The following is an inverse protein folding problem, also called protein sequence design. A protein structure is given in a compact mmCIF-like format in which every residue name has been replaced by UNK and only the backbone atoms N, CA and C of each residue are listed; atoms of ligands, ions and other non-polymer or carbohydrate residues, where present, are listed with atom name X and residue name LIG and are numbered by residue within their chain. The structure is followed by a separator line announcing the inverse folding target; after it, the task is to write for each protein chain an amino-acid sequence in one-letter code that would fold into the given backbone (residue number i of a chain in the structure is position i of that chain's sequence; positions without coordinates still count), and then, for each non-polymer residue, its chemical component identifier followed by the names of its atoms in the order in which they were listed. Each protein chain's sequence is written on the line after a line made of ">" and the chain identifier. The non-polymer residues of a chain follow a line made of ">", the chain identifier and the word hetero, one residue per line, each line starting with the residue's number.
data_IF_280681596413
#
_entry.id   IF_280681596413
#
_cell.length_a   1.000
_cell.length_b   1.000
_cell.length_c   1.000
_cell.angle_alpha   90.00
_cell.angle_beta   90.00
_cell.angle_gamma   90.00
#
_symmetry.space_group_name_H-M   'P 1'
#
loop_
_entity.id
_entity.type
_entity.pdbx_description
1 polymer ?
#
# COMPACT_ATOMS: atom_id res chain seq x y z
N UNK A 1 11.48 12.72 -0.12
CA UNK A 1 11.30 12.05 -1.59
C UNK A 1 12.59 12.69 -1.96
N UNK A 2 13.44 12.18 -2.84
CA UNK A 2 14.38 12.87 -3.23
C UNK A 2 14.25 14.15 -4.70
N UNK A 3 14.45 15.35 -4.78
CA UNK A 3 14.62 16.23 -5.57
C UNK A 3 14.68 16.07 -7.14
N UNK A 4 15.41 14.98 -7.49
CA UNK A 4 16.45 14.84 -8.50
C UNK A 4 15.38 13.08 -9.11
N UNK A 5 14.37 13.01 -8.63
CA UNK A 5 13.79 11.99 -9.26
C UNK A 5 14.23 10.67 -9.18
N UNK A 6 15.66 9.93 -8.49
CA UNK A 6 16.06 9.12 -8.80
C UNK A 6 16.07 8.29 -7.27
N UNK A 7 14.67 8.49 -6.51
CA UNK A 7 14.62 7.69 -5.59
C UNK A 7 13.16 6.65 -6.14
N UNK A 8 12.72 5.71 -5.76
CA UNK A 8 11.16 5.28 -5.72
C UNK A 8 10.41 6.01 -4.55
N UNK A 9 9.40 6.33 -4.50
CA UNK A 9 8.60 6.87 -3.03
C UNK A 9 7.63 6.04 -2.64
N UNK A 10 7.27 4.59 -3.73
CA UNK A 10 6.39 3.73 -3.49
C UNK A 10 6.54 2.65 -4.24
N UNK A 11 7.18 1.35 -3.11
CA UNK A 11 7.33 0.29 -3.78
C UNK A 11 5.97 -0.91 -3.24
N UNK A 12 5.18 -0.48 -2.96
CA UNK A 12 3.98 -1.70 -3.10
C UNK A 12 3.47 -2.13 -4.63
N UNK A 13 3.57 -3.45 -4.69
CA UNK A 13 3.37 -3.78 -5.81
C UNK A 13 2.64 -3.69 -7.02
N UNK A 14 1.37 -3.03 -6.76
CA UNK A 14 0.64 -2.58 -7.62
C UNK A 14 0.95 -1.28 -8.41
N UNK A 15 1.92 -0.36 -7.07
CA UNK A 15 2.51 0.99 -7.99
C UNK A 15 3.97 0.25 -8.70
N UNK A 16 4.32 -0.72 -8.54
CA UNK A 16 5.48 -1.14 -8.88
C UNK A 16 5.46 -1.83 -10.42
N UNK A 17 4.38 -2.26 -10.14
CA UNK A 17 3.63 -3.46 -11.83
C UNK A 17 3.12 -2.44 -12.93
N UNK A 18 2.75 -1.30 -12.17
CA UNK A 18 2.50 0.33 -13.04
C UNK A 18 3.46 0.12 -13.65
N UNK A 19 4.68 1.01 -12.76
CA UNK A 19 5.52 1.69 -13.06
C UNK A 19 6.56 0.56 -14.49
N UNK A 20 6.12 -0.57 -14.03
CA UNK A 20 7.09 -1.53 -15.15
C UNK A 20 6.45 -1.72 -16.26
N UNK A 21 4.91 -1.97 -16.13
CA UNK A 21 3.93 -1.63 -17.40
C UNK A 21 3.90 -0.49 -18.29
N UNK A 22 4.55 1.07 -17.65
CA UNK A 22 5.11 1.81 -18.76
C UNK A 22 6.29 1.63 -19.27
N UNK A 23 6.97 1.00 -18.43
CA UNK A 23 8.46 1.00 -19.11
C UNK A 23 7.94 -0.11 -20.72
N UNK A 24 7.75 -0.87 -20.47
CA UNK A 24 7.32 -1.97 -21.37
C UNK A 24 6.24 -0.80 -22.76
N UNK A 25 5.31 0.01 -21.93
CA UNK A 25 4.76 0.71 -22.85
C UNK A 25 5.53 1.80 -24.31
N UNK A 26 6.06 2.72 -22.95
CA UNK A 26 7.17 3.49 -23.79
C UNK A 26 7.86 2.54 -24.99
N UNK A 27 8.76 1.43 -24.29
CA UNK A 27 8.98 0.32 -25.76
C UNK A 27 8.39 0.24 -26.39
N UNK A 28 7.33 -0.24 -26.28
CA UNK A 28 6.59 -0.70 -27.57
C UNK A 28 6.12 0.73 -28.54
N UNK A 29 5.72 2.39 -28.08
CA UNK A 29 5.58 3.25 -28.37
C UNK A 29 6.79 3.86 -29.04
N UNK A 30 8.32 3.34 -28.96
CA UNK A 30 9.36 3.60 -29.73
C UNK A 30 9.51 2.57 -30.72
N UNK A 31 9.17 1.29 -30.52
CA UNK A 31 9.04 0.46 -31.89
C UNK A 31 7.79 1.00 -32.50
N UNK A 32 7.04 1.66 -32.54
CA UNK A 32 5.83 1.57 -33.15
C UNK A 32 6.56 2.60 -34.42
N UNK A 33 6.70 3.96 -33.23
CA UNK A 33 7.18 5.49 -34.08
C UNK A 33 8.59 5.05 -34.92
N UNK A 34 9.40 3.83 -34.78
CA UNK A 34 10.74 3.85 -35.39
C UNK A 34 10.31 2.71 -36.79
N UNK A 35 9.07 2.44 -37.09
CA UNK A 35 8.67 1.95 -38.16
C UNK A 35 8.94 0.52 -37.74
N UNK A 36 9.19 -0.17 -36.66
CA UNK A 36 10.16 -1.58 -36.02
C UNK A 36 8.62 -2.52 -35.80
N UNK A 37 7.28 -2.23 -36.04
CA UNK A 37 6.15 -2.56 -35.64
C UNK A 37 6.11 -2.62 -34.23
N UNK A 38 4.86 -2.82 -33.22
CA UNK A 38 4.21 -2.85 -32.14
C UNK A 38 3.27 -3.77 -32.00
N UNK A 39 3.50 -4.60 -30.96
CA UNK A 39 2.06 -5.18 -30.63
C UNK A 39 1.05 -4.43 -29.64
N UNK A 40 1.74 -3.42 -29.13
CA UNK A 40 0.60 -2.55 -28.53
C UNK A 40 0.00 -1.66 -29.67
N UNK A 41 0.56 -1.29 -30.24
CA UNK A 41 0.15 0.23 -30.77
C UNK A 41 -0.15 0.36 -32.33
N UNK A 42 -0.83 1.05 -32.50
CA UNK A 42 -0.69 1.50 -33.99
C UNK A 42 -0.91 3.62 -34.22
N UNK A 43 -0.97 3.62 -35.18
CA UNK A 43 -1.43 4.68 -35.43
C UNK A 43 -2.69 5.43 -35.22
N UNK A 44 -3.38 6.69 -34.75
CA UNK A 44 -4.59 6.97 -34.28
C UNK A 44 -4.72 7.53 -35.43
N UNK A 45 -6.05 8.54 -35.29
CA UNK A 45 -6.55 9.33 -36.16
C UNK A 45 -6.04 10.84 -36.29
N UNK A 46 -5.20 10.94 -35.07
CA UNK A 46 -5.41 12.10 -34.82
C UNK A 46 -3.28 12.46 -35.13
N UNK A 47 -2.98 13.53 -35.96
CA UNK A 47 -1.36 13.13 -36.52
C UNK A 47 -0.48 13.72 -35.31
N UNK A 48 0.27 12.26 -35.51
CA UNK A 48 1.35 12.12 -34.04
C UNK A 48 0.76 11.57 -32.84
N UNK A 49 -0.33 11.02 -32.60
CA UNK A 49 -0.85 11.10 -31.62
C UNK A 49 -1.02 8.86 -31.94
N UNK A 50 -0.88 8.12 -31.37
CA UNK A 50 -0.89 6.81 -31.37
C UNK A 50 -2.36 6.05 -30.54
N UNK A 51 -2.30 5.06 -30.85
CA UNK A 51 -3.70 4.17 -30.04
C UNK A 51 -3.74 3.26 -29.68
N UNK A 52 -4.12 2.35 -29.00
CA UNK A 52 -4.20 0.76 -28.74
C UNK A 52 -4.73 0.23 -30.04
N UNK A 53 -3.70 -1.15 -30.28
CA UNK A 53 -4.03 -1.99 -31.35
C UNK A 53 -5.28 -2.45 -30.87
N UNK A 54 -6.63 -3.05 -31.83
CA UNK A 54 -7.63 -3.69 -31.78
C UNK A 54 -7.49 -5.23 -31.32
N UNK A 55 -8.10 -5.48 -29.87
CA UNK A 55 -7.82 -6.61 -29.30
C UNK A 55 -7.05 -6.44 -28.01
N UNK A 56 -6.63 -5.51 -28.04
CA UNK A 56 -4.98 -5.30 -26.44
C UNK A 56 -6.21 -4.53 -25.99
N UNK A 57 -5.99 -5.24 -24.75
CA UNK A 57 -6.51 -4.61 -22.70
C UNK A 57 -5.66 -5.10 -22.18
N UNK A 58 -5.67 -4.12 -20.69
CA UNK A 58 -4.76 -4.66 -19.45
C UNK A 58 -5.47 -4.96 -18.57
N UNK A 59 -5.68 -5.68 -17.75
CA UNK A 59 -5.36 -6.28 -16.74
C UNK A 59 -4.77 -5.93 -15.42
N UNK A 60 -5.31 -5.79 -14.06
CA UNK A 60 -4.49 -5.75 -13.25
C UNK A 60 -4.65 -6.66 -12.18
N UNK A 61 -3.79 -7.35 -11.17
CA UNK A 61 -3.54 -8.78 -10.85
C UNK A 61 -3.03 -7.89 -9.54
N UNK A 62 -3.80 -8.40 -8.44
CA UNK A 62 -3.17 -7.52 -6.65
C UNK A 62 -3.41 -8.91 -6.23
N UNK A 63 -2.48 -9.33 -5.15
CA UNK A 63 -2.39 -10.36 -4.51
C UNK A 63 -3.34 -10.33 -3.31
N UNK A 64 -3.53 -8.99 -2.84
CA UNK A 64 -4.71 -8.43 -1.75
C UNK A 64 -5.04 -7.64 -2.22
N UNK A 65 -5.97 -7.22 -1.42
CA UNK A 65 -6.72 -5.98 -1.59
C UNK A 65 -6.14 -4.56 -1.49
N UNK A 66 -6.16 -3.57 -2.59
CA UNK A 66 -4.67 -2.45 -2.46
C UNK A 66 -4.94 -1.48 -1.32
N UNK A 67 -4.40 -1.13 -1.07
CA UNK A 67 -4.27 -0.58 0.63
C UNK A 67 -4.88 1.13 0.92
N UNK A 68 -5.90 1.19 1.79
CA UNK A 68 -6.83 2.32 1.96
C UNK A 68 -7.86 1.82 1.94
N UNK A 69 -8.77 2.48 0.83
CA UNK A 69 -10.29 2.76 1.29
C UNK A 69 -11.24 1.12 1.17
N UNK A 70 -10.15 0.15 -0.02
CA UNK A 70 -10.42 -0.86 -0.69
C UNK A 70 -9.82 -1.87 0.64
N UNK A 71 -9.68 -1.96 1.82
CA UNK A 71 -9.26 -2.82 2.28
C UNK A 71 -9.96 -2.97 3.96
N UNK A 72 -10.53 -1.73 4.12
CA UNK A 72 -11.86 -1.27 4.85
C UNK A 72 -13.24 -2.50 4.69
N UNK A 73 -13.19 -3.39 5.34
CA UNK A 73 -14.06 -4.66 5.10
C UNK A 73 -14.58 -4.97 6.35
N UNK A 74 -16.11 -5.08 6.18
CA UNK A 74 -16.63 -5.92 7.57
C UNK A 74 -15.78 -7.13 7.27
N UNK A 75 -15.39 -7.52 8.67
CA UNK A 75 -15.74 -8.97 9.16
C UNK A 75 -16.71 -9.96 8.97
N UNK A 76 -16.81 -11.00 8.99
CA UNK A 76 -17.79 -12.34 8.49
C UNK A 76 -18.29 -12.42 10.19
N UNK A 77 -19.42 -13.11 10.62
CA UNK A 77 -19.50 -12.53 11.89
C UNK A 77 -18.30 -14.31 12.84
N UNK A 78 -18.06 -15.09 11.79
CA UNK A 78 -17.09 -15.88 12.37
C UNK A 78 -15.78 -15.52 12.75
N UNK A 79 -15.36 -14.15 12.39
CA UNK A 79 -13.96 -13.47 12.40
C UNK A 79 -14.22 -12.13 13.34
N UNK A 80 -15.56 -11.85 13.66
CA UNK A 80 -16.16 -10.43 14.43
C UNK A 80 -15.51 -10.90 15.61
N UNK A 81 -14.39 -9.53 16.33
CA UNK A 81 -14.52 -9.34 17.56
C UNK A 81 -14.12 -7.61 17.17
N UNK A 82 -14.88 -6.95 18.55
CA UNK A 82 -14.83 -5.57 18.41
C UNK A 82 -13.81 -4.89 18.97
N UNK A 83 -12.78 -4.75 18.54
CA UNK A 83 -11.67 -3.84 18.80
C UNK A 83 -11.81 -2.44 19.42
N UNK A 84 -11.46 -2.29 20.92
CA UNK A 84 -11.67 -1.42 21.25
C UNK A 84 -11.34 -0.12 20.90
N UNK A 85 -11.59 1.48 21.34
CA UNK A 85 -11.44 2.20 21.11
C UNK A 85 -9.79 2.75 20.94
N UNK A 86 -9.15 3.25 20.41
CA UNK A 86 -7.62 3.93 20.85
C UNK A 86 -8.04 5.31 21.43
N UNK A 87 -7.32 4.81 22.50
CA UNK A 87 -7.17 6.18 23.30
C UNK A 87 -5.88 7.43 23.17
N UNK A 88 -6.33 8.75 22.74
CA UNK A 88 -5.44 9.19 21.81
C UNK A 88 -4.03 9.43 22.91
N UNK A 89 -2.80 8.72 22.94
CA UNK A 89 -1.72 8.78 23.70
C UNK A 89 -0.92 10.45 23.17
N UNK A 90 -0.58 11.19 24.00
CA UNK A 90 -0.47 12.25 23.89
C UNK A 90 1.13 12.47 23.41
N UNK A 91 1.30 12.96 22.22
CA UNK A 91 2.58 12.79 21.87
C UNK A 91 3.65 13.15 22.86
N UNK A 92 4.44 12.04 23.79
CA UNK A 92 5.25 12.50 25.19
C UNK A 92 6.69 13.18 24.26
N UNK A 93 6.91 14.58 24.63
CA UNK A 93 8.12 15.14 24.64
C UNK A 93 9.20 14.98 24.17
N UNK A 94 9.78 14.37 23.29
CA UNK A 94 11.21 14.43 23.23
C UNK A 94 11.75 15.26 24.01
N UNK A 95 13.11 15.33 25.14
CA UNK A 95 13.31 15.80 25.44
C UNK A 95 14.79 15.31 25.20
N UNK A 96 15.36 16.49 23.83
CA UNK A 96 16.97 16.26 23.68
C UNK A 96 17.63 15.99 24.59
N UNK A 97 19.12 15.37 24.66
CA UNK A 97 19.94 15.26 24.97
C UNK A 97 20.42 13.95 24.42
N UNK A 98 21.53 14.17 23.26
CA UNK A 98 22.33 13.44 22.14
C UNK A 98 23.42 12.67 23.05
N UNK A 99 24.21 11.82 22.01
CA UNK A 99 25.51 10.83 22.10
C UNK A 99 25.27 9.85 21.29
N UNK A 100 25.93 10.14 20.16
CA UNK A 100 26.43 8.92 19.82
C UNK A 100 27.50 8.12 20.46
N UNK A 101 26.94 6.48 19.72
CA UNK A 101 28.18 5.44 19.96
C UNK A 101 27.53 4.39 19.22
N UNK A 102 28.49 3.74 18.39
CA UNK A 102 28.72 2.33 17.50
C UNK A 102 28.51 1.39 18.40
N UNK A 103 27.83 0.32 17.51
CA UNK A 103 27.32 -0.79 17.70
C UNK A 103 29.14 -1.61 17.36
N UNK A 104 29.45 -2.65 18.59
CA UNK A 104 29.85 -3.25 18.26
C UNK A 104 29.32 -4.53 19.01
N UNK A 105 29.81 -5.86 18.22
CA UNK A 105 29.35 -7.35 19.01
C UNK A 105 30.79 -7.63 19.71
N UNK A 106 30.52 -8.11 21.10
CA UNK A 106 31.24 -9.61 21.32
C UNK A 106 30.28 -10.35 22.97
N UNK A 107 30.56 -11.71 22.62
CA UNK A 107 29.61 -11.98 24.09
C UNK A 107 31.13 -12.70 24.96
N UNK A 108 30.85 -13.59 25.80
CA UNK A 108 30.34 -13.48 27.02
C UNK A 108 31.37 -13.67 28.19
N UNK A 109 31.01 -12.77 29.35
CA UNK A 109 31.75 -13.35 30.99
C UNK A 109 30.74 -13.53 31.85
N UNK A 110 31.84 -14.36 32.83
CA UNK A 110 31.13 -14.73 34.28
C UNK A 110 31.13 -14.22 35.24
N UNK A 111 30.56 -13.83 35.97
CA UNK A 111 29.99 -13.58 37.55
C UNK A 111 30.64 -13.05 38.49
N UNK A 112 30.65 -12.54 39.91
CA UNK A 112 29.47 -12.78 40.53
C UNK A 112 29.18 -11.94 41.38
N UNK A 113 28.10 -11.57 42.32
CA UNK A 113 27.47 -11.77 43.44
C UNK A 113 27.71 -10.39 44.43
N UNK A 114 26.77 -9.22 44.68
CA UNK A 114 26.23 -9.19 46.36
C UNK A 114 25.15 -8.61 46.74
N UNK A 115 23.99 -8.62 47.00
CA UNK A 115 23.27 -8.37 48.58
C UNK A 115 22.62 -7.42 48.71
N UNK A 116 21.22 -7.52 48.49
CA UNK A 116 20.36 -6.91 49.19
C UNK A 116 20.80 -5.84 50.67
N UNK A 117 19.81 -4.61 51.25
CA UNK A 117 18.45 -4.65 51.80
C UNK A 117 17.04 -4.50 51.02
N UNK A 118 16.00 -4.45 50.69
CA UNK A 118 14.84 -4.76 51.81
C UNK A 118 14.43 -3.83 52.69
N UNK A 119 13.36 -2.87 52.21
CA UNK A 119 12.54 -2.44 53.32
C UNK A 119 10.70 -2.87 53.01
N UNK A 120 10.10 -3.37 54.04
CA UNK A 120 8.88 -3.52 54.01
C UNK A 120 8.33 -2.35 54.79
N UNK A 121 6.90 -2.42 54.42
CA UNK A 121 6.02 -2.00 55.44
C UNK A 121 4.67 -1.99 54.85
N UNK A 122 3.38 -2.61 55.44
CA UNK A 122 2.48 -3.95 55.37
C UNK A 122 1.36 -2.84 55.17
N UNK A 123 -0.18 -3.42 55.27
CA UNK A 123 -1.35 -2.88 54.61
C UNK A 123 -2.38 -2.40 55.00
N UNK A 124 -3.56 -1.61 54.37
CA UNK A 124 -4.46 -1.72 55.36
C UNK A 124 -6.09 -2.24 53.98
N UNK A 125 -6.56 -3.03 54.86
CA UNK A 125 -7.88 -3.30 53.82
C UNK A 125 -8.63 -2.52 53.99
N UNK A 126 -9.91 -3.05 53.31
CA UNK A 126 -11.39 -2.62 52.94
C UNK A 126 -12.22 -1.61 52.54
N UNK A 127 -12.76 -1.45 51.77
CA UNK A 127 -14.33 -2.07 52.13
C UNK A 127 -14.74 -2.36 50.70
N UNK A 128 -15.41 -3.58 50.34
CA UNK A 128 -16.48 -4.31 49.36
C UNK A 128 -17.84 -3.29 49.66
N UNK A 129 -18.36 -2.46 48.31
CA UNK A 129 -19.56 -2.16 48.10
C UNK A 129 -20.24 -3.03 46.54
N UNK A 130 -20.42 -4.02 47.02
CA UNK A 130 -21.47 -4.72 45.65
C UNK A 130 -22.31 -3.73 45.31
N UNK A 131 -22.76 -3.08 44.12
CA UNK A 131 -23.93 -2.74 43.61
C UNK A 131 -24.45 -3.15 42.40
N UNK A 132 -24.57 -4.45 41.95
CA UNK A 132 -24.91 -5.30 40.75
C UNK A 132 -26.33 -4.04 40.13
N UNK A 133 -26.17 -3.34 39.37
CA UNK A 133 -27.22 -3.04 37.96
C UNK A 133 -26.58 -3.70 36.57
N UNK A 134 -27.12 -5.05 36.60
CA UNK A 134 -27.11 -5.56 35.46
C UNK A 134 -28.04 -4.84 34.43
N UNK A 135 -27.32 -4.00 33.85
CA UNK A 135 -28.05 -3.13 32.59
C UNK A 135 -27.84 -4.44 31.59
N UNK A 136 -28.78 -4.94 31.28
CA UNK A 136 -28.96 -5.71 30.18
C UNK A 136 -29.12 -5.46 28.77
N UNK A 137 -28.20 -4.15 28.31
CA UNK A 137 -28.15 -4.06 27.31
C UNK A 137 -27.23 -4.78 26.37
N UNK A 138 -27.72 -5.41 25.64
CA UNK A 138 -27.45 -5.97 24.75
C UNK A 138 -27.21 -4.87 23.41
N UNK A 139 -25.95 -4.42 23.57
CA UNK A 139 -25.12 -3.90 22.84
C UNK A 139 -25.36 -4.83 21.22
N UNK A 140 -25.80 -4.10 20.27
CA UNK A 140 -25.64 -5.09 19.19
C UNK A 140 -24.34 -5.39 18.97
N UNK A 141 -23.73 -6.89 18.65
CA UNK A 141 -22.57 -6.99 18.48
C UNK A 141 -22.18 -5.82 17.28
N UNK A 142 -21.33 -4.81 17.54
CA UNK A 142 -20.91 -4.20 16.87
C UNK A 142 -19.53 -5.05 15.84
N UNK A 143 -20.25 -5.22 14.42
CA UNK A 143 -19.74 -6.25 13.40
C UNK A 143 -18.13 -5.59 13.33
N UNK A 144 -16.84 -5.76 13.33
CA UNK A 144 -15.60 -5.65 13.30
C UNK A 144 -15.41 -5.49 11.97
N UNK A 145 -14.06 -4.68 11.58
CA UNK A 145 -13.65 -4.35 10.13
C UNK A 145 -12.34 -4.61 10.10
N UNK A 146 -11.78 -5.37 8.62
CA UNK A 146 -10.58 -5.65 8.26
C UNK A 146 -10.37 -3.83 8.21
N UNK A 147 -9.04 -3.22 9.12
CA UNK A 147 -8.36 -2.04 9.31
C UNK A 147 -7.14 -1.79 7.93
N UNK A 148 -7.05 -0.51 7.43
CA UNK A 148 -6.30 -0.13 6.71
C UNK A 148 -4.77 0.34 7.50
N UNK A 149 -3.92 0.19 7.34
CA UNK A 149 -2.53 1.02 7.89
C UNK A 149 -2.49 2.26 7.28
N UNK A 150 -3.32 2.38 6.26
CA UNK A 150 -3.06 4.12 5.36
C UNK A 150 -3.86 4.73 6.73
N UNK A 151 -3.15 6.36 6.45
CA UNK A 151 -3.65 7.36 7.41
C UNK A 151 -4.66 8.25 6.62
N UNK A 152 -5.76 8.97 7.19
CA UNK A 152 -6.24 10.24 6.20
C UNK A 152 -5.10 11.16 6.35
N UNK A 153 -5.14 11.94 4.64
CA UNK A 153 -4.55 12.78 4.29
C UNK A 153 -4.86 14.00 5.50
N UNK A 154 -3.62 14.38 5.95
CA UNK A 154 -3.62 15.51 6.72
C UNK A 154 -4.47 16.35 6.14
N UNK A 155 -5.03 17.58 6.94
CA UNK A 155 -6.41 18.56 6.77
C UNK A 155 -7.43 17.94 6.65
N UNK A 156 -7.91 17.10 5.75
CA UNK A 156 -9.40 16.14 5.40
C UNK A 156 -9.96 15.50 6.48
N UNK A 157 -11.16 14.96 6.35
CA UNK A 157 -11.82 13.84 7.47
C UNK A 157 -10.84 13.01 7.57
N UNK A 158 -11.09 12.85 9.43
CA UNK A 158 -10.16 12.34 10.20
C UNK A 158 -11.15 10.46 10.31
N UNK A 159 -10.17 9.38 10.81
CA UNK A 159 -11.01 8.34 10.98
C UNK A 159 -11.79 8.57 12.87
N UNK A 160 -12.82 8.25 12.91
CA UNK A 160 -13.50 8.26 14.08
C UNK A 160 -13.01 7.39 15.25
N UNK A 161 -11.90 6.66 15.05
CA UNK A 161 -11.82 5.64 16.02
C UNK A 161 -12.57 4.82 16.92
N UNK A 162 -13.93 5.04 16.50
CA UNK A 162 -14.75 4.16 17.35
C UNK A 162 -14.83 2.83 17.34
N UNK A 163 -15.00 1.86 18.07
CA UNK A 163 -15.37 -0.01 17.68
C UNK A 163 -15.70 -0.13 16.39
N UNK A 164 -15.19 -1.33 15.85
CA UNK A 164 -16.40 -1.74 14.80
C UNK A 164 -16.47 -1.13 13.64
N UNK A 165 -17.28 -0.86 12.97
CA UNK A 165 -17.60 -0.65 11.34
C UNK A 165 -17.32 0.71 11.26
N UNK A 166 -17.39 2.10 12.63
CA UNK A 166 -17.46 3.60 12.70
C UNK A 166 -15.69 3.81 12.88
N UNK A 167 -14.91 3.11 13.06
CA UNK A 167 -13.12 2.86 12.88
C UNK A 167 -12.95 3.71 12.00
N UNK A 168 -13.30 3.55 10.43
CA UNK A 168 -12.54 4.28 9.67
C UNK A 168 -13.37 4.94 9.04
N UNK A 169 -13.40 6.14 8.25
CA UNK A 169 -14.40 6.86 7.57
C UNK A 169 -13.75 6.46 6.22
N UNK A 170 -15.03 5.68 6.19
CA UNK A 170 -14.49 5.72 4.15
C UNK A 170 -14.93 6.72 3.25
N UNK A 171 -14.59 6.38 2.09
CA UNK A 171 -14.13 7.21 0.66
C UNK A 171 -13.61 8.51 0.79
N UNK A 172 -12.80 8.58 1.50
CA UNK A 172 -11.97 9.66 2.34
C UNK A 172 -10.22 9.55 1.28
N UNK A 173 -9.40 10.14 1.51
CA UNK A 173 -7.61 10.39 0.61
C UNK A 173 -7.07 9.60 2.06
N UNK A 174 -6.16 9.03 1.20
CA UNK A 174 -5.44 8.47 2.39
C UNK A 174 -3.82 8.71 1.82
N UNK A 175 -3.00 8.89 2.56
CA UNK A 175 -1.42 8.48 2.39
C UNK A 175 -1.10 7.00 3.30
N UNK A 176 0.37 6.83 2.53
CA UNK A 176 0.60 5.37 3.15
C UNK A 176 1.49 5.46 4.28
N UNK A 177 1.49 4.68 5.09
CA UNK A 177 2.15 4.43 6.65
C UNK A 177 3.47 4.48 6.53
N UNK A 178 4.27 5.16 6.69
CA UNK A 178 5.49 5.26 6.18
C UNK A 178 6.48 4.21 7.63
N UNK A 179 7.13 3.39 7.51
CA UNK A 179 8.03 2.70 8.20
C UNK A 179 8.99 4.24 8.76
N UNK A 180 8.52 5.01 9.44
CA UNK A 180 9.37 6.51 10.31
C UNK A 180 8.46 7.14 9.55
N UNK A 181 9.18 8.09 9.09
CA UNK A 181 8.92 9.40 8.54
C UNK A 181 7.64 9.41 7.82
N UNK A 182 6.83 10.25 7.85
CA UNK A 182 4.90 10.26 7.00
C UNK A 182 5.73 10.32 5.13
N UNK A 183 5.35 9.26 4.32
CA UNK A 183 4.88 9.76 3.10
C UNK A 183 3.96 10.48 2.38
N UNK A 184 4.13 10.89 1.69
CA UNK A 184 2.89 11.85 0.94
C UNK A 184 2.40 11.16 -0.41
N UNK A 185 2.93 9.94 -0.60
CA UNK A 185 2.71 8.45 -1.42
C UNK A 185 0.90 8.46 -0.76
N UNK A 186 -0.11 8.96 -1.20
CA UNK A 186 -1.37 8.08 -1.63
C UNK A 186 -1.57 6.72 -1.44
N UNK A 187 -2.73 6.21 -0.75
CA UNK A 187 -3.11 4.85 -0.85
C UNK A 187 -3.23 4.28 -1.89
N UNK A 188 -3.06 2.69 -2.35
CA UNK A 188 -3.12 2.14 -3.45
C UNK A 188 -4.79 2.13 -4.11
N UNK A 189 -5.77 1.84 -2.91
CA UNK A 189 -7.11 2.55 -3.49
C UNK A 189 -6.99 3.80 -3.98
N UNK A 190 -6.64 5.12 -3.52
CA UNK A 190 -6.53 6.26 -4.44
C UNK A 190 -5.69 6.36 -5.52
N UNK A 191 -4.51 5.95 -5.85
CA UNK A 191 -3.77 5.71 -7.04
C UNK A 191 -4.93 4.74 -8.11
N UNK A 192 -5.85 3.95 -7.73
CA UNK A 192 -6.64 3.19 -8.41
C UNK A 192 -7.72 4.02 -9.17
N UNK A 193 -8.59 4.34 -8.14
CA UNK A 193 -9.33 5.13 -8.42
C UNK A 193 -8.81 6.51 -9.36
N UNK A 194 -7.84 7.05 -9.22
CA UNK A 194 -7.32 8.36 -9.93
C UNK A 194 -6.71 7.71 -11.36
N UNK A 195 -6.18 6.04 -11.51
CA UNK A 195 -6.22 5.76 -12.70
C UNK A 195 -7.13 5.16 -13.53
N UNK A 196 -8.16 5.00 -12.79
CA UNK A 196 -9.63 4.90 -13.18
C UNK A 196 -10.57 6.55 -14.04
N UNK A 197 -9.61 7.03 -13.83
CA UNK A 197 -9.98 8.77 -14.22
C UNK A 197 -9.04 9.25 -16.15
N UNK A 198 -7.82 9.08 -15.13
CA UNK A 198 -6.80 10.11 -15.57
C UNK A 198 -5.53 8.97 -16.71
N UNK A 199 -6.36 7.66 -16.55
CA UNK A 199 -5.65 6.67 -17.07
C UNK A 199 -4.11 6.06 -16.23
N UNK A 200 -4.01 5.24 -16.65
CA UNK A 200 -2.52 4.53 -15.70
C UNK A 200 -1.41 5.00 -16.54
N UNK A 201 -1.64 5.35 -17.46
CA UNK A 201 -0.07 5.76 -18.67
C UNK A 201 0.76 7.01 -18.01
N UNK A 202 -0.36 7.88 -17.55
CA UNK A 202 0.51 8.99 -16.76
C UNK A 202 0.43 9.73 -17.22
N UNK A 203 1.55 11.19 -17.28
CA UNK A 203 1.36 12.70 -18.36
C UNK A 203 2.28 12.32 -19.17
N UNK A 204 3.35 11.96 -19.36
CA UNK A 204 4.44 11.76 -20.53
C UNK A 204 3.74 10.98 -21.18
N UNK A 205 3.76 10.15 -21.04
CA UNK A 205 3.10 9.36 -21.87
C UNK A 205 1.58 9.32 -22.42
N UNK A 206 0.79 10.33 -21.90
CA UNK A 206 -0.41 10.92 -22.44
C UNK A 206 -0.21 11.49 -23.94
N UNK A 207 0.94 12.60 -23.80
CA UNK A 207 1.04 13.33 -25.06
C UNK A 207 1.25 12.96 -26.20
N UNK A 208 1.27 11.04 -26.26
CA UNK A 208 1.64 10.71 -27.09
C UNK A 208 0.45 9.55 -27.75
N UNK A 209 -0.57 9.65 -27.35
CA UNK A 209 -1.44 8.85 -26.92
C UNK A 209 -2.68 9.85 -27.17
N UNK A 210 -3.58 9.14 -28.80
CA UNK A 210 -5.02 10.04 -28.41
C UNK A 210 -6.02 9.55 -27.48
N UNK A 211 -5.91 8.55 -26.83
CA UNK A 211 -6.85 7.91 -25.73
C UNK A 211 -6.03 7.69 -24.50
N UNK A 212 -6.89 8.07 -23.18
CA UNK A 212 -5.87 7.20 -21.89
C UNK A 212 -6.03 5.85 -21.58
N UNK A 213 -5.16 5.47 -21.64
CA UNK A 213 -5.18 3.54 -20.70
C UNK A 213 -6.00 3.48 -19.81
N UNK A 214 -6.61 3.10 -19.87
CA UNK A 214 -7.47 1.99 -18.56
C UNK A 214 -7.01 0.64 -18.47
N UNK A 215 -7.07 -0.10 -16.75
CA UNK A 215 -7.40 -1.61 -16.50
C UNK A 215 -9.08 -1.62 -17.41
N UNK A 216 -9.22 -2.93 -18.06
CA UNK A 216 -10.34 -3.07 -18.93
C UNK A 216 -11.01 -4.15 -17.45
N UNK A 217 -10.18 -4.78 -16.19
CA UNK A 217 -10.38 -5.45 -15.43
C UNK A 217 -9.22 -5.62 -14.06
N UNK A 218 -9.96 -5.54 -12.91
CA UNK A 218 -8.66 -5.73 -11.81
C UNK A 218 -9.44 -6.93 -10.80
N UNK A 219 -7.95 -7.80 -10.80
CA UNK A 219 -8.34 -8.79 -9.74
C UNK A 219 -7.73 -8.78 -8.56
N UNK A 220 -8.25 -9.05 -7.87
CA UNK A 220 -8.00 -9.46 -6.20
C UNK A 220 -7.54 -11.03 -5.92
N UNK A 221 -6.76 -11.28 -5.40
CA UNK A 221 -6.16 -12.93 -4.55
C UNK A 221 -7.64 -12.64 -3.86
N UNK A 222 -6.77 -14.20 -3.37
CA UNK A 222 -8.05 -14.66 -2.48
C UNK A 222 -7.10 -14.39 -0.69
N UNK A 223 -7.83 -13.45 -0.84
CA UNK A 223 -8.01 -12.30 0.72
C UNK A 223 -8.82 -11.95 1.07
N UNK A 224 -9.08 -11.31 2.45
CA UNK A 224 -10.67 -10.49 2.65
C UNK A 224 -11.29 -9.40 1.51
N UNK A 225 -12.23 -9.84 1.33
CA UNK A 225 -12.66 -9.45 -0.14
C UNK A 225 -14.48 -8.57 0.10
N UNK A 226 -14.32 -7.56 -0.35
CA UNK A 226 -16.22 -7.64 -0.56
C UNK A 226 -16.25 -7.05 -2.19
N UNK A 227 -17.11 -6.78 -2.79
CA UNK A 227 -16.64 -6.46 -4.03
C UNK A 227 -17.50 -4.94 -4.07
N UNK A 228 -18.86 -5.01 -2.88
CA UNK A 228 -18.70 -3.49 -2.72
C UNK A 228 -18.08 -2.56 -2.02
N UNK A 229 -16.96 -2.96 -1.02
CA UNK A 229 -16.10 -2.25 -0.83
C UNK A 229 -15.16 -1.99 -1.83
N UNK A 230 -14.72 -2.74 -2.56
CA UNK A 230 -13.65 -2.95 -3.56
C UNK A 230 -14.55 -1.45 -5.02
N UNK A 231 -15.74 -1.76 -5.38
CA UNK A 231 -16.48 -0.60 -5.96
C UNK A 231 -16.54 0.21 -5.77
N UNK A 232 -17.10 0.80 -4.42
CA UNK A 232 -16.96 1.97 -3.43
C UNK A 232 -15.55 2.67 -3.40
N UNK A 233 -14.37 1.96 -3.39
CA UNK A 233 -13.14 2.27 -3.34
C UNK A 233 -12.29 2.70 -4.68
N UNK A 234 -13.35 1.96 -5.70
CA UNK A 234 -12.31 2.15 -6.85
C UNK A 234 -13.16 2.94 -8.18
N UNK A 235 -14.59 2.58 -7.95
CA UNK A 235 -14.96 2.86 -9.41
C UNK A 235 -16.17 4.39 -8.74
N UNK A 236 -16.76 3.92 -7.68
CA UNK A 236 -18.11 4.69 -7.21
C UNK A 236 -17.64 6.36 -6.98
N UNK A 237 -16.93 6.44 -6.06
CA UNK A 237 -16.08 7.56 -5.25
C UNK A 237 -15.54 8.54 -6.92
N UNK A 238 -15.80 8.19 -7.78
CA UNK A 238 -14.91 8.95 -8.62
C UNK A 238 -16.07 9.11 -10.28
N UNK A 239 -17.31 8.04 -9.81
CA UNK A 239 -18.64 8.51 -10.78
C UNK A 239 -19.07 9.51 -11.67
N UNK A 240 -18.83 10.56 -10.43
CA UNK A 240 -19.46 11.79 -10.73
C UNK A 240 -18.97 13.07 -11.56
N UNK A 241 -17.20 12.44 -11.96
CA UNK A 241 -16.29 13.12 -12.44
C UNK A 241 -16.98 13.17 -14.17
N UNK A 242 -16.71 14.53 -13.97
CA UNK A 242 -17.39 15.33 -15.96
C UNK A 242 -16.89 15.92 -16.23
N UNK A 243 -16.79 16.77 -17.62
CA UNK A 243 -16.00 17.56 -18.12
C UNK A 243 -14.62 17.40 -17.95
N UNK A 244 -14.45 15.58 -18.45
CA UNK A 244 -12.58 15.84 -19.01
C UNK A 244 -12.61 15.91 -20.18
N UNK A 245 -10.87 15.92 -20.48
CA UNK A 245 -10.88 16.42 -21.78
C UNK A 245 -10.58 15.31 -22.51
N UNK A 246 -10.51 15.29 -23.99
CA UNK A 246 -10.58 14.44 -25.12
C UNK A 246 -10.15 12.95 -24.92
N UNK A 247 -10.28 12.13 -25.00
CA UNK A 247 -9.76 11.10 -24.77
C UNK A 247 -9.23 10.54 -23.22
N UNK A 248 -10.01 11.19 -22.58
CA UNK A 248 -10.44 10.49 -20.90
C UNK A 248 -11.91 10.33 -20.96
N UNK A 249 -11.92 9.08 -19.85
CA UNK A 249 -13.14 9.00 -19.14
C UNK A 249 -13.08 8.29 -18.09
N UNK A 250 -14.15 8.99 -17.29
CA UNK A 250 -14.21 7.67 -15.91
C UNK A 250 -14.29 6.30 -16.43
N UNK A 251 -13.62 5.37 -15.96
CA UNK A 251 -13.50 3.96 -16.58
C UNK A 251 -14.05 2.95 -15.23
N UNK A 252 -15.45 1.92 -15.42
CA UNK A 252 -15.60 1.21 -14.22
C UNK A 252 -15.08 -0.30 -14.74
N UNK A 253 -14.11 -0.26 -14.69
CA UNK A 253 -12.69 -1.89 -14.71
C UNK A 253 -14.41 -3.04 -13.96
N UNK A 254 -14.21 -4.25 -14.38
CA UNK A 254 -14.50 -5.66 -14.33
C UNK A 254 -13.83 -6.07 -12.63
N UNK A 255 -14.17 -5.74 -11.62
CA UNK A 255 -13.93 -6.60 -10.15
C UNK A 255 -14.04 -7.44 -9.71
N UNK A 256 -13.00 -8.91 -9.86
CA UNK A 256 -13.00 -9.65 -9.55
C UNK A 256 -12.28 -10.44 -8.43
N UNK A 257 -12.69 -11.57 -8.04
CA UNK A 257 -11.95 -12.47 -7.16
C UNK A 257 -11.03 -13.53 -7.62
N UNK A 258 -10.09 -13.54 -7.47
CA UNK A 258 -9.59 -15.09 -7.74
C UNK A 258 -9.53 -16.00 -6.48
N UNK A 259 -9.97 -17.44 -6.92
CA UNK A 259 -9.71 -18.05 -6.13
C UNK A 259 -8.73 -19.19 -6.03
N UNK A 260 -7.56 -18.22 -6.61
CA UNK A 260 -6.55 -19.23 -6.61
C UNK A 260 -5.52 -18.67 -5.38
N UNK A 261 -5.83 -19.66 -3.96
CA UNK A 261 -4.26 -19.49 -3.01
C UNK A 261 -3.09 -19.29 -3.22
N UNK A 262 -2.30 -18.33 -2.94
CA UNK A 262 -0.73 -18.71 -3.01
C UNK A 262 -0.15 -19.18 -2.00
N UNK A 263 0.78 -20.12 -1.82
CA UNK A 263 1.32 -20.61 -0.58
C UNK A 263 2.28 -19.80 -0.37
N UNK A 264 2.73 -18.71 -0.13
CA UNK A 264 3.02 -17.55 0.86
C UNK A 264 2.16 -16.43 1.31
N UNK A 265 0.94 -16.51 0.89
CA UNK A 265 0.00 -15.82 0.98
C UNK A 265 0.04 -15.38 2.01
N UNK A 266 -0.25 -13.64 2.65
CA UNK A 266 -0.48 -13.63 4.73
C UNK A 266 -0.85 -14.55 5.33
N UNK A 267 -2.40 -15.19 5.14
CA UNK A 267 -2.78 -16.21 5.67
C UNK A 267 -2.58 -17.45 5.37
N UNK A 268 -1.37 -17.81 4.72
CA UNK A 268 -0.97 -19.49 4.63
C UNK A 268 -0.03 -19.20 5.28
N UNK A 269 1.09 -18.01 5.72
CA UNK A 269 2.11 -17.78 6.49
C UNK A 269 1.80 -17.68 7.55
N UNK A 270 1.01 -17.07 7.89
CA UNK A 270 0.32 -17.05 9.57
C UNK A 270 -0.23 -18.18 10.65
N UNK A 271 -1.12 -19.21 8.98
CA UNK A 271 -1.07 -20.72 9.77
C UNK A 271 -0.01 -21.56 9.62
N UNK A 272 1.73 -21.28 8.84
CA UNK A 272 2.14 -22.11 9.06
C UNK A 272 3.04 -21.49 9.95
N UNK A 273 3.17 -19.91 10.77
CA UNK A 273 3.62 -19.66 11.54
C UNK A 273 3.90 -20.21 12.59
N UNK A 274 4.89 -20.63 13.38
CA UNK A 274 5.31 -20.64 15.23
C UNK A 274 5.75 -19.47 15.71
N UNK A 275 4.94 -19.68 16.59
CA UNK A 275 5.82 -18.86 17.70
C UNK A 275 6.62 -18.27 17.84
N UNK A 276 7.68 -19.37 17.93
CA UNK A 276 9.08 -19.62 18.33
C UNK A 276 9.87 -18.94 17.20
N UNK A 277 9.31 -18.54 15.74
CA UNK A 277 10.18 -17.40 14.72
C UNK A 277 9.71 -16.35 14.50
N UNK A 278 9.41 -15.95 16.12
CA UNK A 278 9.41 -14.52 16.04
C UNK A 278 8.06 -13.55 15.55
N UNK A 279 8.50 -11.98 14.79
CA UNK A 279 7.29 -11.64 14.49
C UNK A 279 7.21 -12.00 12.86
N UNK A 280 6.16 -12.08 12.71
CA UNK A 280 5.90 -12.26 10.90
C UNK A 280 6.12 -10.78 10.59
N UNK A 281 7.23 -10.21 9.41
CA UNK A 281 7.15 -8.91 8.88
C UNK A 281 7.31 -8.96 7.23
N UNK A 282 6.69 -8.31 6.73
CA UNK A 282 6.77 -7.87 5.32
C UNK A 282 7.72 -7.57 5.09
N UNK A 283 8.23 -8.57 3.74
CA UNK A 283 9.78 -8.00 3.10
C UNK A 283 10.13 -6.22 2.80
N UNK A 284 10.84 -6.02 3.22
CA UNK A 284 11.57 -4.58 2.91
C UNK A 284 11.74 -4.16 1.54
N UNK A 285 11.67 -5.39 0.67
CA UNK A 285 12.66 -5.01 -0.80
C UNK A 285 11.35 -5.20 -1.79
N UNK A 286 11.61 -4.59 -2.87
CA UNK A 286 10.42 -4.75 -3.39
C UNK A 286 10.63 -5.02 -5.16
N UNK A 287 10.74 -6.52 -5.45
CA UNK A 287 10.81 -7.17 -6.86
C UNK A 287 9.49 -6.70 -8.26
N UNK A 288 10.80 -5.99 -9.37
CA UNK A 288 10.16 -5.96 -10.32
C UNK A 288 10.37 -6.95 -11.42
N UNK A 289 9.62 -6.95 -12.61
CA UNK A 289 9.96 -7.31 -13.46
C UNK A 289 8.96 -6.72 -15.08
N UNK A 290 9.84 -6.89 -16.16
CA UNK A 290 8.67 -6.23 -17.11
C UNK A 290 9.65 -6.76 -18.51
N UNK A 291 8.35 -7.11 -19.40
CA UNK A 291 8.80 -7.60 -20.45
C UNK A 291 9.94 -7.10 -21.38
N UNK A 292 11.05 -6.53 -20.99
CA UNK A 292 11.57 -5.62 -21.82
C UNK A 292 13.07 -6.79 -22.30
N UNK A 293 14.20 -6.18 -23.56
CA UNK A 293 15.17 -6.81 -23.43
C UNK A 293 16.42 -6.56 -22.79
N UNK A 294 16.25 -5.23 -22.51
CA UNK A 294 17.53 -4.42 -21.49
C UNK A 294 16.83 -4.86 -19.99
N UNK A 295 17.94 -5.40 -18.86
CA UNK A 295 17.85 -5.41 -17.89
C UNK A 295 16.00 -5.26 -17.09
N UNK A 296 15.17 -6.50 -17.72
CA UNK A 296 14.06 -6.63 -17.67
C UNK A 296 13.71 -7.04 -15.84
N UNK A 297 14.82 -7.40 -15.00
CA UNK A 297 14.42 -7.55 -13.48
C UNK A 297 15.03 -6.49 -12.93
N UNK A 298 14.54 -5.76 -11.58
CA UNK A 298 14.90 -4.85 -11.07
C UNK A 298 14.55 -5.38 -9.48
N UNK A 299 15.34 -5.17 -7.92
CA UNK A 299 14.84 -5.49 -7.43
C UNK A 299 15.45 -4.37 -6.55
N UNK A 300 14.73 -3.62 -5.43
CA UNK A 300 14.65 -2.08 -4.90
C UNK A 300 14.42 -2.71 -3.11
N UNK A 301 14.93 -1.49 -2.81
CA UNK A 301 15.00 -1.47 -1.39
C UNK A 301 15.45 0.29 -0.82
N UNK A 302 14.18 0.58 0.37
CA UNK A 302 14.14 1.78 0.42
C UNK A 302 14.14 2.77 -1.14
N UNK A 303 13.92 2.51 -2.20
CA UNK A 303 13.81 3.02 -3.33
C UNK A 303 14.89 3.31 -4.02
N UNK A 304 15.88 2.18 -3.82
CA UNK A 304 17.09 2.38 -4.71
C UNK A 304 17.50 0.69 -4.82
N UNK A 305 18.05 0.44 -5.87
CA UNK A 305 18.61 -1.04 -6.08
C UNK A 305 18.22 -1.52 -5.20
N UNK A 306 18.70 -2.76 -5.12
CA UNK A 306 19.24 -3.66 -3.61
C UNK A 306 20.75 -3.82 -4.18
N UNK A 307 21.10 -4.13 -2.30
CA UNK A 307 22.79 -4.17 -2.66
C UNK A 307 23.79 -2.97 -2.46
N UNK A 308 23.46 -1.22 -3.02
CA UNK A 308 23.64 -1.03 -2.88
C UNK A 308 24.32 0.20 -2.12
N UNK A 309 25.66 0.31 -2.11
CA UNK A 309 26.39 0.95 -0.96
C UNK A 309 25.89 2.28 -0.20
N UNK A 310 26.32 3.08 0.56
CA UNK A 310 25.59 4.01 0.73
C UNK A 310 26.99 5.41 0.16
N UNK A 311 27.92 4.79 -0.66
CA UNK A 311 28.79 5.48 -0.93
C UNK A 311 28.63 5.51 -2.55
N UNK A 312 27.80 4.94 -3.38
CA UNK A 312 27.07 4.97 -4.35
C UNK A 312 25.72 6.00 -4.78
N UNK A 313 25.25 6.10 -3.40
CA UNK A 313 24.06 7.05 -3.57
C UNK A 313 24.12 8.07 -4.41
N UNK A 314 23.55 8.78 -5.04
CA UNK A 314 23.15 9.40 -6.32
C UNK A 314 23.57 9.49 -7.62
N UNK A 315 24.53 8.24 -7.55
CA UNK A 315 25.08 7.79 -8.92
C UNK A 315 23.90 6.79 -9.51
N UNK A 316 23.90 6.56 -11.17
CA UNK A 316 23.13 5.78 -11.56
C UNK A 316 22.78 4.10 -11.39
N UNK A 317 24.02 4.19 -10.74
CA UNK A 317 24.03 2.67 -10.11
C UNK A 317 23.08 2.46 -9.12
N UNK A 318 23.11 3.50 -8.73
CA UNK A 318 21.65 3.41 -7.47
C UNK A 318 20.27 3.39 -8.01
N UNK A 319 19.97 3.65 -9.20
CA UNK A 319 19.05 4.03 -9.39
C UNK A 319 18.31 2.80 -10.00
N UNK A 320 17.05 2.48 -9.52
CA UNK A 320 15.99 1.68 -10.08
C UNK A 320 15.66 2.27 -11.59
N UNK A 321 15.18 1.59 -12.41
CA UNK A 321 14.84 1.61 -13.85
C UNK A 321 13.53 2.13 -14.12
N UNK A 322 12.53 2.04 -12.98
CA UNK A 322 11.43 2.26 -12.35
C UNK A 322 11.45 4.08 -11.72
N UNK A 323 12.57 4.31 -11.50
CA UNK A 323 12.68 5.95 -10.71
C UNK A 323 11.94 6.96 -11.72
N UNK A 324 11.52 8.19 -11.56
CA UNK A 324 11.49 9.33 -12.35
C UNK A 324 12.47 9.96 -13.06
N UNK A 325 13.99 9.75 -12.81
CA UNK A 325 14.66 10.15 -13.76
C UNK A 325 14.85 9.47 -14.65
N UNK A 326 14.68 7.76 -14.89
CA UNK A 326 14.93 6.77 -15.41
C UNK A 326 13.77 7.20 -16.63
#
# INVERSE_FOLDING_TARGET
>A
MSPNGDVLNDSHAEVIARRGCLRYLIRELHRAVSGRGSSVFCSANERGKWRLQPGVSFLLFTSHTPCGDASIIPMTDSESQPCPPVSSVNSFEWTDRGGDLKRKAEEPGQGPKSKMPRLEETPKSETKNEDAYQDNHTHPQSRDIHRTGAKCVPGGPEDALSPGVEYHSTGVLRVKPGRGEPTLSLSCSDKLARWGVVGFQGALLSHFLEEALYFSTVVVGRCPYSREVLHRALVSRCSHMSNLPAGFSVCSPELLQSSLEFPFSQNQTELQHRTEQGRISACGAAISWCNVEEQPLDVTANGYKHGVTKKALGTPKSRSLLCKLE
#
